data_IF_455699349135
#
_entry.id   IF_455699349135
#
_cell.length_a   1.000
_cell.length_b   1.000
_cell.length_c   1.000
_cell.angle_alpha   90.00
_cell.angle_beta   90.00
_cell.angle_gamma   90.00
#
_symmetry.space_group_name_H-M   'P 1'
#
loop_
_entity.id
_entity.type
_entity.pdbx_description
1 polymer ?
#
# COMPACT_ATOMS: atom_id res chain seq x y z
N UNK A 1 -49.70 16.71 32.24
CA UNK A 1 -48.39 16.14 31.74
C UNK A 1 -48.32 15.62 30.53
N UNK A 2 -48.15 16.01 29.56
CA UNK A 2 -47.74 14.91 28.35
C UNK A 2 -46.90 13.94 28.40
N UNK A 3 -47.32 12.18 28.61
CA UNK A 3 -46.33 11.72 28.74
C UNK A 3 -45.30 11.33 27.59
N UNK A 4 -45.49 12.03 26.56
CA UNK A 4 -43.90 12.34 25.67
C UNK A 4 -42.91 13.02 26.66
N UNK A 5 -43.31 13.91 27.52
CA UNK A 5 -42.34 15.19 27.71
C UNK A 5 -41.50 14.18 29.18
N UNK A 6 -42.78 13.33 29.67
CA UNK A 6 -42.02 12.95 30.62
C UNK A 6 -41.30 11.07 29.95
N UNK A 7 -41.27 11.02 29.07
CA UNK A 7 -40.16 10.02 28.56
C UNK A 7 -38.87 10.62 27.92
N UNK A 8 -39.33 11.72 27.39
CA UNK A 8 -37.88 12.73 27.39
C UNK A 8 -37.38 13.22 28.34
N UNK A 9 -37.51 13.41 29.45
CA UNK A 9 -36.93 13.91 30.89
C UNK A 9 -36.63 12.15 31.61
N UNK A 10 -37.19 11.45 31.35
CA UNK A 10 -36.35 9.94 31.60
C UNK A 10 -35.12 9.91 30.72
N UNK A 11 -35.52 9.75 29.85
CA UNK A 11 -34.26 8.79 28.71
C UNK A 11 -33.34 10.06 28.66
N UNK A 12 -32.70 11.60 29.40
CA UNK A 12 -31.95 12.78 29.35
C UNK A 12 -31.87 12.32 30.91
N UNK A 13 -32.32 12.03 31.58
CA UNK A 13 -31.93 11.52 33.47
C UNK A 13 -31.19 10.20 33.21
N UNK A 14 -31.16 9.46 32.59
CA UNK A 14 -30.53 7.87 32.00
C UNK A 14 -29.13 8.58 31.35
N UNK A 15 -29.44 9.07 31.00
CA UNK A 15 -28.33 9.90 29.85
C UNK A 15 -26.70 10.75 31.01
N UNK A 16 -27.72 10.86 31.61
CA UNK A 16 -26.83 12.10 32.42
C UNK A 16 -26.39 11.13 33.57
N UNK A 17 -27.17 10.09 34.41
CA UNK A 17 -26.89 9.19 34.99
C UNK A 17 -25.81 8.29 34.53
N UNK A 18 -25.74 8.08 33.73
CA UNK A 18 -25.00 7.17 32.62
C UNK A 18 -23.33 8.18 32.78
N UNK A 19 -23.26 9.51 32.11
CA UNK A 19 -22.33 9.96 32.13
C UNK A 19 -21.38 10.32 33.49
N UNK A 20 -22.17 10.84 34.69
CA UNK A 20 -22.12 10.68 35.99
C UNK A 20 -21.37 9.91 36.54
N UNK A 21 -22.07 8.57 36.18
CA UNK A 21 -22.00 7.31 37.00
C UNK A 21 -20.21 6.87 36.45
N UNK A 22 -19.67 7.57 35.25
CA UNK A 22 -18.53 6.92 34.71
C UNK A 22 -17.70 7.85 35.00
N UNK A 23 -17.91 9.24 35.68
CA UNK A 23 -17.01 10.43 35.95
C UNK A 23 -16.18 9.69 37.38
N UNK A 24 -17.46 9.10 38.01
CA UNK A 24 -16.89 8.38 39.33
C UNK A 24 -16.27 7.51 39.04
N UNK A 25 -16.17 6.55 38.04
CA UNK A 25 -15.05 5.56 38.02
C UNK A 25 -13.74 6.02 37.86
N UNK A 26 -12.63 5.39 38.42
CA UNK A 26 -11.50 5.78 38.05
C UNK A 26 -10.30 5.83 36.59
N UNK A 27 -9.83 6.20 36.37
CA UNK A 27 -8.55 6.62 35.62
C UNK A 27 -9.04 5.44 34.46
N UNK A 28 -9.69 6.35 33.25
CA UNK A 28 -9.83 5.68 32.44
C UNK A 28 -8.08 4.31 31.31
N UNK A 29 -8.54 3.65 31.09
CA UNK A 29 -7.36 3.19 30.77
C UNK A 29 -6.74 3.43 29.36
N UNK A 30 -7.84 4.00 28.70
CA UNK A 30 -7.82 4.38 26.98
C UNK A 30 -7.78 5.75 26.92
N UNK A 31 -7.09 6.43 26.89
CA UNK A 31 -6.95 8.22 27.25
C UNK A 31 -6.57 8.65 25.75
N UNK A 32 -6.32 7.67 24.51
CA UNK A 32 -6.51 7.90 23.34
C UNK A 32 -6.86 6.60 22.48
N UNK A 33 -6.81 6.46 20.79
CA UNK A 33 -6.68 5.30 20.51
C UNK A 33 -5.66 4.16 20.86
N UNK A 34 -5.07 4.07 22.17
CA UNK A 34 -4.30 3.06 22.39
C UNK A 34 -4.21 2.88 24.44
N UNK A 35 -4.14 2.29 24.75
CA UNK A 35 -4.33 2.07 26.41
C UNK A 35 -2.80 2.65 26.76
N UNK A 36 -2.91 3.40 28.28
CA UNK A 36 -1.92 3.90 28.44
C UNK A 36 -0.33 2.71 28.55
N UNK A 37 -0.96 1.81 28.81
CA UNK A 37 0.61 0.30 28.62
C UNK A 37 0.85 0.29 27.44
N UNK A 38 0.56 0.62 26.43
CA UNK A 38 0.81 0.41 24.68
C UNK A 38 1.73 1.88 24.71
N UNK A 39 1.36 3.14 25.10
CA UNK A 39 2.50 4.57 25.11
C UNK A 39 3.15 4.34 25.95
N UNK A 40 2.95 3.74 26.69
CA UNK A 40 4.89 3.14 27.49
C UNK A 40 5.10 2.76 26.88
N UNK A 41 4.88 1.42 26.41
CA UNK A 41 5.35 0.47 25.41
C UNK A 41 6.85 1.20 24.89
N UNK A 42 5.86 2.67 23.79
CA UNK A 42 6.17 2.87 22.59
C UNK A 42 7.22 3.86 22.53
N UNK A 43 6.85 4.50 23.86
CA UNK A 43 7.93 5.86 24.29
C UNK A 43 9.48 5.22 25.05
N UNK A 44 9.30 3.50 25.02
CA UNK A 44 10.49 2.91 24.94
C UNK A 44 11.12 2.18 23.84
N UNK A 45 10.67 2.69 23.28
CA UNK A 45 10.77 1.98 21.60
C UNK A 45 11.90 2.56 20.93
N UNK A 46 13.17 1.43 20.88
CA UNK A 46 14.37 1.81 20.32
C UNK A 46 14.67 1.22 18.97
N UNK A 47 13.56 0.26 18.47
CA UNK A 47 14.25 0.10 17.37
C UNK A 47 15.34 -1.22 17.08
N UNK A 48 15.72 -2.14 18.06
CA UNK A 48 16.91 -2.58 17.57
C UNK A 48 17.31 -3.26 16.64
N UNK A 49 16.74 -3.52 15.18
CA UNK A 49 16.92 -3.70 14.05
C UNK A 49 16.97 -2.66 13.26
N UNK A 50 16.67 -1.71 13.66
CA UNK A 50 17.02 0.06 12.83
C UNK A 50 18.97 -0.54 12.09
N UNK A 51 18.68 0.39 11.51
CA UNK A 51 20.35 0.68 10.93
C UNK A 51 21.11 1.61 11.43
N UNK A 52 22.14 1.38 11.66
CA UNK A 52 22.52 1.91 12.61
C UNK A 52 21.86 1.70 14.28
N UNK A 53 21.41 1.18 14.88
CA UNK A 53 21.08 0.81 16.49
C UNK A 53 21.20 -0.64 16.64
N UNK A 54 21.50 -1.49 15.50
CA UNK A 54 21.80 -2.64 15.55
C UNK A 54 23.15 -2.78 15.56
N UNK A 55 23.63 -4.75 16.10
CA UNK A 55 24.77 -4.48 16.77
C UNK A 55 25.77 -5.10 15.20
N UNK A 56 24.53 -5.18 14.05
CA UNK A 56 25.21 -5.55 12.83
C UNK A 56 26.30 -4.83 11.75
N UNK A 57 27.22 -4.87 11.43
CA UNK A 57 27.77 -3.92 10.82
C UNK A 57 27.81 -4.12 9.13
N UNK A 58 27.57 -5.35 9.01
CA UNK A 58 27.89 -5.46 7.37
C UNK A 58 26.15 -5.49 7.29
N UNK A 59 26.02 -4.32 6.16
CA UNK A 59 24.83 -3.62 5.11
C UNK A 59 23.90 -5.46 4.95
N UNK A 60 25.08 -5.88 3.97
CA UNK A 60 24.01 -6.92 3.31
C UNK A 60 23.52 -7.52 4.32
N UNK A 61 23.88 -8.06 5.25
CA UNK A 61 23.71 -8.90 6.75
C UNK A 61 22.63 -8.43 7.19
N UNK A 62 22.57 -6.91 7.40
CA UNK A 62 21.36 -6.97 7.93
C UNK A 62 20.40 -6.61 6.91
N UNK A 63 20.47 -6.50 6.13
CA UNK A 63 19.20 -6.39 4.74
C UNK A 63 18.30 -7.62 5.00
N UNK A 64 19.63 -8.30 4.70
CA UNK A 64 19.11 -9.88 5.30
C UNK A 64 18.18 -10.41 6.61
N UNK A 65 18.80 -10.05 7.50
CA UNK A 65 17.90 -9.64 8.83
C UNK A 65 16.63 -9.17 8.90
N UNK A 66 16.71 -7.83 9.05
CA UNK A 66 15.83 -7.16 8.77
C UNK A 66 14.92 -7.41 7.91
N UNK A 67 14.59 -8.20 6.67
CA UNK A 67 14.10 -8.57 5.71
C UNK A 67 13.53 -9.94 5.80
N UNK A 68 14.11 -10.80 6.29
CA UNK A 68 13.49 -11.88 7.18
C UNK A 68 12.80 -11.48 8.32
N UNK A 69 13.16 -10.66 9.52
CA UNK A 69 12.11 -10.36 10.31
C UNK A 69 10.63 -9.63 10.10
N UNK A 70 10.65 -8.20 8.87
CA UNK A 70 9.54 -8.37 8.04
C UNK A 70 8.88 -9.59 7.68
N UNK A 71 9.39 -10.67 7.29
CA UNK A 71 8.58 -11.81 6.75
C UNK A 71 7.96 -12.62 8.10
N UNK A 72 8.80 -12.77 8.76
CA UNK A 72 8.50 -13.55 10.28
C UNK A 72 6.88 -12.80 10.96
N UNK A 73 7.25 -11.51 10.88
CA UNK A 73 5.87 -10.52 11.36
C UNK A 73 4.42 -11.11 9.84
N UNK A 74 4.72 -11.54 9.12
CA UNK A 74 3.70 -11.16 8.03
C UNK A 74 3.72 -12.90 7.90
N UNK A 75 2.89 -13.59 9.02
CA UNK A 75 2.58 -14.79 9.39
C UNK A 75 2.68 -15.64 8.27
N UNK A 76 1.68 -16.94 7.88
CA UNK A 76 1.72 -17.34 7.29
C UNK A 76 1.60 -17.40 5.88
N UNK A 77 2.57 -17.43 4.80
CA UNK A 77 2.60 -16.67 3.54
C UNK A 77 1.40 -17.81 2.18
N UNK A 78 0.39 -17.34 1.88
CA UNK A 78 -0.01 -18.60 0.78
C UNK A 78 0.78 -19.06 -0.08
N UNK A 79 0.50 -20.80 -0.08
CA UNK A 79 1.45 -21.23 -0.79
C UNK A 79 1.41 -21.33 -2.46
N UNK A 80 2.52 -21.54 -2.82
CA UNK A 80 2.88 -21.26 -4.40
C UNK A 80 1.81 -22.07 -5.36
N UNK A 81 1.72 -21.73 -6.10
CA UNK A 81 1.24 -22.16 -7.39
C UNK A 81 2.01 -23.69 -7.68
N UNK A 82 1.73 -24.95 -8.30
CA UNK A 82 2.02 -26.14 -7.85
C UNK A 82 3.01 -25.85 -9.35
N UNK A 83 2.44 -25.35 -10.66
CA UNK A 83 3.04 -25.62 -11.53
C UNK A 83 2.97 -24.33 -12.37
N UNK A 84 3.64 -23.39 -11.57
CA UNK A 84 3.95 -22.18 -12.28
C UNK A 84 2.91 -21.16 -12.32
N UNK A 85 2.73 -20.32 -12.96
CA UNK A 85 1.85 -19.05 -12.68
C UNK A 85 0.70 -19.79 -14.24
N UNK A 86 -0.97 -20.02 -13.81
CA UNK A 86 -1.72 -20.62 -15.00
C UNK A 86 -2.30 -19.03 -15.34
N UNK A 87 -2.13 -18.70 -16.59
CA UNK A 87 -2.89 -17.32 -16.96
C UNK A 87 -3.52 -17.63 -17.51
N UNK A 88 -4.97 -17.12 -17.62
CA UNK A 88 -6.35 -17.17 -18.31
C UNK A 88 -6.14 -15.98 -19.12
N UNK A 89 -6.80 -15.84 -20.49
CA UNK A 89 -7.21 -14.16 -20.92
C UNK A 89 -8.36 -14.18 -20.70
N UNK A 90 -9.15 -13.49 -20.56
CA UNK A 90 -10.43 -13.09 -20.44
C UNK A 90 -10.93 -12.47 -21.75
N UNK A 91 -10.47 -10.76 -21.68
CA UNK A 91 -10.46 -10.26 -22.60
C UNK A 91 -9.10 -9.71 -23.28
N UNK A 92 -9.42 -9.25 -24.12
CA UNK A 92 -8.27 -8.21 -24.97
C UNK A 92 -8.89 -7.30 -26.03
N UNK A 93 -8.40 -5.88 -25.81
CA UNK A 93 -8.46 -5.00 -26.55
C UNK A 93 -6.95 -3.96 -27.49
N UNK A 94 -7.38 -3.41 -28.28
CA UNK A 94 -6.33 -2.84 -28.72
C UNK A 94 -6.52 -0.97 -28.38
N UNK A 95 -5.72 -0.41 -27.69
CA UNK A 95 -6.05 0.98 -27.31
C UNK A 95 -4.58 1.59 -27.97
N UNK A 96 -4.85 3.29 -27.70
CA UNK A 96 -3.91 4.22 -28.53
C UNK A 96 -2.72 3.93 -28.08
N UNK A 97 -1.92 3.21 -28.60
CA UNK A 97 -0.50 2.75 -28.31
C UNK A 97 -0.31 1.38 -27.55
N UNK A 98 -0.95 0.59 -27.09
CA UNK A 98 -0.96 -0.60 -26.35
C UNK A 98 -2.16 -1.40 -26.27
N UNK A 99 -1.94 -2.77 -25.84
CA UNK A 99 -2.55 -3.71 -26.02
C UNK A 99 -2.95 -3.81 -24.60
N UNK A 100 -4.22 -3.61 -24.08
CA UNK A 100 -5.20 -3.55 -22.64
C UNK A 100 -5.71 -5.56 -22.54
N UNK A 101 -5.34 -6.42 -21.32
CA UNK A 101 -5.91 -7.57 -21.27
C UNK A 101 -6.46 -7.83 -20.09
N UNK A 102 -7.46 -7.86 -19.90
CA UNK A 102 -8.23 -8.54 -19.02
C UNK A 102 -7.86 -10.32 -18.40
N UNK A 103 -6.88 -10.35 -16.95
CA UNK A 103 -7.00 -12.30 -17.11
C UNK A 103 -6.86 -12.16 -15.48
N UNK A 104 -6.98 -13.41 -15.71
CA UNK A 104 -7.28 -14.43 -14.03
C UNK A 104 -5.93 -15.06 -13.88
N UNK A 105 -4.85 -14.76 -13.11
CA UNK A 105 -3.57 -15.48 -12.66
C UNK A 105 -4.17 -16.45 -11.32
N UNK A 106 -3.50 -17.38 -11.55
CA UNK A 106 -3.24 -18.16 -10.47
C UNK A 106 -1.79 -18.01 -9.77
N UNK A 107 -2.05 -17.08 -8.44
CA UNK A 107 -1.26 -16.76 -7.64
C UNK A 107 -0.93 -17.53 -6.67
N UNK A 108 -1.75 -18.70 -6.13
CA UNK A 108 -1.76 -19.26 -5.03
C UNK A 108 -2.26 -20.73 -5.41
N UNK A 109 -1.65 -22.00 -4.94
CA UNK A 109 -2.48 -23.22 -4.84
C UNK A 109 -3.78 -23.06 -4.67
N UNK A 110 -4.16 -21.93 -3.72
CA UNK A 110 -5.76 -21.84 -3.74
C UNK A 110 -6.62 -21.08 -4.17
N UNK A 111 -6.05 -20.49 -5.04
CA UNK A 111 -7.33 -19.11 -5.63
C UNK A 111 -6.15 -17.92 -6.49
N UNK A 112 -7.11 -18.00 -7.59
CA UNK A 112 -6.98 -17.12 -8.98
C UNK A 112 -7.12 -15.48 -8.08
N UNK A 113 -6.64 -14.96 -9.03
CA UNK A 113 -6.26 -13.16 -9.16
C UNK A 113 -6.68 -12.56 -10.32
N UNK A 114 -7.72 -11.68 -10.27
CA UNK A 114 -8.27 -11.02 -11.21
C UNK A 114 -7.30 -9.46 -11.46
N UNK A 115 -6.53 -9.01 -12.63
CA UNK A 115 -5.70 -8.52 -12.87
C UNK A 115 -5.97 -7.77 -14.81
N UNK A 116 -5.54 -6.86 -14.78
CA UNK A 116 -5.29 -5.84 -15.86
C UNK A 116 -3.91 -6.10 -15.99
N UNK A 117 -3.13 -6.44 -17.30
CA UNK A 117 -2.19 -6.24 -18.19
C UNK A 117 -2.60 -5.40 -19.25
N UNK A 118 -1.63 -4.13 -19.14
CA UNK A 118 -1.14 -3.27 -20.41
C UNK A 118 -0.01 -3.57 -21.31
N UNK A 119 0.35 -3.61 -22.47
CA UNK A 119 1.13 -4.38 -23.26
C UNK A 119 1.47 -3.34 -24.41
N UNK A 120 2.78 -2.29 -24.16
CA UNK A 120 2.93 -1.20 -25.31
C UNK A 120 3.16 -1.86 -27.16
N UNK A 121 2.69 -1.19 -27.79
CA UNK A 121 2.76 -2.18 -29.41
C UNK A 121 4.45 -1.75 -28.85
N UNK A 122 4.98 -2.36 -30.50
CA UNK A 122 6.40 -2.09 -30.95
C UNK A 122 7.26 -3.54 -30.53
N UNK A 123 8.67 -3.34 -30.33
CA UNK A 123 9.41 -4.78 -30.48
C UNK A 123 9.81 -4.63 -28.96
N UNK A 124 9.27 -5.40 -27.73
CA UNK A 124 9.82 -5.78 -26.60
C UNK A 124 11.19 -6.18 -26.82
N UNK A 125 11.82 -6.61 -25.33
CA UNK A 125 11.28 -6.57 -24.06
C UNK A 125 11.02 -5.20 -23.89
N UNK A 126 10.28 -5.00 -22.62
CA UNK A 126 9.38 -3.33 -22.45
C UNK A 126 10.20 -3.64 -21.04
N UNK A 127 10.22 -2.56 -20.13
CA UNK A 127 10.10 -2.46 -18.72
C UNK A 127 8.89 -2.69 -18.86
N UNK A 128 8.89 -2.52 -17.03
CA UNK A 128 7.54 -3.01 -16.40
C UNK A 128 7.62 -2.49 -14.77
N UNK A 129 6.30 -2.21 -14.83
CA UNK A 129 5.19 -1.60 -13.29
C UNK A 129 4.10 -2.20 -12.94
N UNK A 130 5.01 -2.60 -12.05
CA UNK A 130 3.53 -3.08 -11.33
C UNK A 130 2.84 -2.27 -10.78
N UNK A 131 1.50 -1.82 -10.95
CA UNK A 131 0.87 -0.76 -10.55
C UNK A 131 -0.25 -0.81 -9.37
N UNK A 132 -0.06 -0.58 -7.86
CA UNK A 132 -0.61 -0.95 -7.13
C UNK A 132 -1.61 0.35 -6.65
N UNK A 133 -2.73 -0.60 -6.53
CA UNK A 133 -4.27 0.53 -6.74
C UNK A 133 -3.82 1.41 -5.09
N UNK A 134 -5.07 1.63 -4.77
CA UNK A 134 -5.32 3.11 -3.12
C UNK A 134 -6.17 2.09 -2.44
N UNK A 135 -5.96 2.48 -1.13
CA UNK A 135 -7.61 1.90 -0.71
C UNK A 135 -8.86 2.57 -0.87
N UNK A 136 -8.98 3.92 -0.78
CA UNK A 136 -9.60 5.15 -0.66
C UNK A 136 -11.06 4.82 0.24
N UNK A 137 -10.93 3.73 1.33
CA UNK A 137 -12.17 3.07 1.70
C UNK A 137 -13.43 2.75 0.62
N UNK A 138 -13.00 2.53 -0.46
CA UNK A 138 -13.44 2.35 -1.52
C UNK A 138 -13.59 0.76 -2.37
N UNK A 139 -14.40 -0.10 -1.69
CA UNK A 139 -14.34 -1.76 -2.14
C UNK A 139 -14.52 -1.99 -3.92
N UNK A 140 -15.54 -1.34 -3.81
CA UNK A 140 -15.91 -1.41 -4.88
C UNK A 140 -15.44 -2.03 -6.13
N UNK A 141 -14.33 -1.16 -6.56
CA UNK A 141 -13.41 -1.56 -7.39
C UNK A 141 -11.56 -1.58 -6.94
N UNK A 142 -10.63 -2.30 -7.52
CA UNK A 142 -9.53 -2.47 -7.52
C UNK A 142 -8.61 -1.83 -8.50
N UNK A 143 -8.02 -2.51 -9.19
CA UNK A 143 -7.35 -2.57 -10.33
C UNK A 143 -7.88 -1.29 -11.51
N UNK A 144 -9.36 -1.30 -11.28
CA UNK A 144 -10.03 -0.20 -11.95
C UNK A 144 -9.47 1.24 -11.89
N UNK A 145 -8.89 1.52 -10.23
CA UNK A 145 -8.13 2.66 -9.81
C UNK A 145 -6.95 2.91 -10.85
N UNK A 146 -6.30 2.27 -11.11
CA UNK A 146 -4.91 2.07 -12.07
C UNK A 146 -4.36 2.34 -13.94
N UNK A 147 -5.91 1.70 -14.10
CA UNK A 147 -6.10 1.17 -15.17
C UNK A 147 -7.68 1.46 -15.59
N UNK A 148 -8.30 2.20 -16.93
CA UNK A 148 -9.25 2.53 -17.36
C UNK A 148 -9.86 1.20 -17.75
N UNK A 149 -10.93 0.56 -17.10
CA UNK A 149 -11.93 -0.42 -17.24
C UNK A 149 -11.50 -1.06 -18.69
N UNK A 150 -11.50 -2.29 -19.12
CA UNK A 150 -12.10 -2.85 -20.39
C UNK A 150 -13.40 -2.49 -21.02
N UNK A 151 -13.69 -3.14 -22.48
CA UNK A 151 -14.86 -2.56 -22.80
C UNK A 151 -15.76 -3.91 -22.12
N UNK A 152 -15.34 -4.94 -21.88
CA UNK A 152 -16.32 -5.93 -21.29
C UNK A 152 -16.25 -6.21 -19.68
N UNK A 153 -16.41 -5.31 -19.34
CA UNK A 153 -16.82 -4.58 -17.38
C UNK A 153 -18.22 -4.15 -17.93
N UNK A 154 -18.88 -4.58 -16.60
CA UNK A 154 -20.11 -3.51 -16.23
C UNK A 154 -19.86 -2.05 -16.30
N UNK A 155 -21.14 -1.42 -16.74
CA UNK A 155 -21.04 -0.05 -16.71
C UNK A 155 -21.43 0.51 -15.22
N UNK A 156 -21.49 -0.53 -14.50
CA UNK A 156 -21.48 0.43 -13.03
C UNK A 156 -19.65 0.43 -12.79
N UNK A 157 -19.78 -0.52 -12.92
CA UNK A 157 -17.45 -0.68 -12.92
C UNK A 157 -17.07 0.43 -13.65
N UNK A 158 -17.36 0.68 -14.92
CA UNK A 158 -17.04 1.90 -15.73
C UNK A 158 -17.42 3.35 -15.29
N UNK A 159 -18.52 3.67 -14.64
CA UNK A 159 -18.80 4.77 -14.16
C UNK A 159 -18.30 4.83 -12.41
N UNK A 160 -17.49 4.23 -12.26
CA UNK A 160 -17.39 4.27 -10.82
C UNK A 160 -15.61 4.25 -10.63
N UNK A 161 -15.60 3.70 -11.64
CA UNK A 161 -14.25 3.98 -11.76
C UNK A 161 -13.82 5.42 -12.54
N UNK A 162 -14.33 5.95 -13.30
CA UNK A 162 -14.30 7.27 -14.29
C UNK A 162 -14.81 8.29 -12.71
N UNK A 163 -15.38 7.91 -12.17
CA UNK A 163 -15.40 9.10 -11.16
C UNK A 163 -14.15 8.68 -10.25
N UNK A 164 -13.79 7.76 -9.74
CA UNK A 164 -12.40 7.84 -8.94
C UNK A 164 -11.50 8.29 -9.57
N UNK A 165 -11.55 8.30 -10.94
CA UNK A 165 -10.10 8.93 -11.58
C UNK A 165 -10.06 10.70 -10.99
N UNK A 166 -11.20 11.05 -10.41
CA UNK A 166 -11.00 12.41 -10.40
C UNK A 166 -9.89 12.65 -9.02
N UNK A 167 -9.55 11.82 -8.04
CA UNK A 167 -8.20 11.62 -7.31
C UNK A 167 -7.00 11.37 -7.79
N UNK A 168 -7.03 11.57 -9.41
CA UNK A 168 -5.99 11.08 -10.44
C UNK A 168 -5.56 12.13 -11.45
N UNK A 169 -6.98 13.56 -11.23
CA UNK A 169 -7.07 14.21 -12.19
C UNK A 169 -7.69 13.74 -13.50
N UNK A 170 -8.22 12.89 -13.25
CA UNK A 170 -9.13 12.42 -14.60
C UNK A 170 -8.10 11.28 -15.73
N UNK A 171 -6.49 10.82 -14.94
CA UNK A 171 -6.00 10.64 -15.88
C UNK A 171 -5.75 8.99 -15.16
N UNK A 172 -5.86 7.52 -15.69
CA UNK A 172 -5.78 6.15 -15.65
C UNK A 172 -3.98 6.77 -15.76
N UNK A 173 -3.30 5.94 -14.42
CA UNK A 173 -2.16 6.01 -13.93
C UNK A 173 -1.14 5.00 -15.07
N UNK A 174 -1.69 3.67 -14.63
CA UNK A 174 -1.35 2.46 -15.29
C UNK A 174 -1.61 3.27 -17.02
N UNK A 175 -2.35 3.41 -17.54
CA UNK A 175 -2.86 3.98 -18.92
C UNK A 175 -1.06 4.78 -19.81
N UNK A 176 -1.52 5.88 -18.68
CA UNK A 176 -0.41 6.86 -18.57
C UNK A 176 1.03 6.63 -18.75
N UNK A 177 1.10 5.32 -18.50
CA UNK A 177 2.68 4.69 -17.67
C UNK A 177 3.13 4.00 -19.28
N UNK A 178 1.50 3.10 -19.83
CA UNK A 178 1.65 2.41 -21.07
C UNK A 178 2.08 2.79 -21.89
N UNK A 179 1.21 3.71 -22.29
CA UNK A 179 1.25 5.18 -23.01
C UNK A 179 2.74 5.33 -23.26
N UNK A 180 3.91 5.74 -22.36
CA UNK A 180 4.88 5.71 -22.28
C UNK A 180 5.80 4.45 -22.12
N UNK A 181 5.59 3.89 -22.86
CA UNK A 181 6.55 2.38 -23.77
C UNK A 181 6.63 1.35 -22.21
N UNK A 182 5.86 1.40 -20.89
CA UNK A 182 5.99 -0.08 -20.12
C UNK A 182 4.67 -1.08 -20.37
N UNK A 183 5.96 -1.98 -19.86
CA UNK A 183 4.43 -3.35 -19.24
C UNK A 183 3.58 -2.71 -18.17
N UNK A 184 2.28 -2.60 -18.09
CA UNK A 184 1.83 -2.28 -16.87
C UNK A 184 0.92 -3.01 -16.45
N UNK A 185 1.34 -3.98 -15.09
CA UNK A 185 0.34 -4.66 -14.66
C UNK A 185 -0.14 -4.70 -13.12
N UNK A 186 -1.90 -4.53 -13.07
CA UNK A 186 -2.52 -4.18 -12.27
C UNK A 186 -3.17 -5.04 -11.43
N UNK A 187 -3.40 -5.63 -10.39
CA UNK A 187 -4.52 -6.63 -10.03
C UNK A 187 -5.45 -6.28 -8.68
N UNK A 188 -6.35 -6.92 -8.56
CA UNK A 188 -7.23 -6.58 -7.09
C UNK A 188 -6.01 -7.00 -5.89
N UNK A 189 -6.47 -6.22 -4.96
CA UNK A 189 -6.03 -6.42 -3.87
C UNK A 189 -7.37 -7.51 -2.94
N UNK A 190 -6.73 -8.19 -2.26
CA UNK A 190 -7.83 -9.17 -1.06
C UNK A 190 -8.67 -8.03 -0.67
N UNK A 191 -10.15 -7.75 -0.79
CA UNK A 191 -11.51 -7.22 -0.30
C UNK A 191 -11.55 -6.12 -1.31
N UNK A 192 -10.77 -6.15 -2.60
CA UNK A 192 -11.32 -5.02 -3.75
C UNK A 192 -11.90 -5.60 -4.64
N UNK A 193 -12.66 -4.79 -5.68
CA UNK A 193 -12.74 -5.24 -6.96
C UNK A 193 -13.70 -6.55 -7.33
N UNK A 194 -13.01 -7.46 -7.96
CA UNK A 194 -13.66 -9.23 -7.65
C UNK A 194 -13.39 -9.62 -6.55
N UNK A 195 -12.45 -9.67 -5.90
CA UNK A 195 -12.01 -10.07 -4.51
C UNK A 195 -12.81 -9.58 -3.54
N UNK A 196 -13.69 -8.70 -3.74
CA UNK A 196 -14.86 -8.43 -2.89
C UNK A 196 -15.46 -9.35 -2.30
N UNK A 197 -16.53 -9.22 -0.97
CA UNK A 197 -17.30 -9.80 -0.47
C UNK A 197 -18.53 -10.36 -1.42
N UNK A 198 -18.72 -11.22 -1.10
CA UNK A 198 -20.00 -12.19 -2.29
C UNK A 198 -21.04 -11.07 -1.63
N UNK A 199 -21.37 -10.60 -0.97
CA UNK A 199 -22.87 -9.91 -0.39
C UNK A 199 -22.35 -8.39 -0.96
N UNK A 200 -21.37 -7.94 -1.95
CA UNK A 200 -21.18 -6.60 -2.28
C UNK A 200 -19.94 -5.88 -0.99
N UNK A 201 -19.32 -4.70 -1.40
CA UNK A 201 -18.00 -4.12 -0.50
C UNK A 201 -18.83 -3.45 0.38
N UNK A 202 -18.50 -3.79 1.43
CA UNK A 202 -18.56 -4.01 3.10
C UNK A 202 -17.64 -3.07 3.74
N UNK A 203 -17.50 -1.95 3.61
CA UNK A 203 -16.19 -1.27 5.33
C UNK A 203 -16.62 -1.75 6.14
N UNK A 204 -17.88 -2.20 7.11
CA UNK A 204 -18.44 -2.15 8.56
C UNK A 204 -17.73 -3.65 8.68
N UNK A 205 -17.37 -4.53 7.52
CA UNK A 205 -16.57 -5.92 7.81
C UNK A 205 -15.85 -6.26 7.57
N UNK A 206 -14.91 -5.19 7.60
CA UNK A 206 -13.36 -5.22 6.45
C UNK A 206 -12.23 -5.50 8.21
N UNK A 207 -12.67 -4.67 9.36
CA UNK A 207 -11.85 -5.10 10.16
C UNK A 207 -12.92 -6.56 10.79
N UNK A 208 -13.52 -6.90 10.63
CA UNK A 208 -14.08 -8.28 11.21
C UNK A 208 -13.11 -9.04 10.45
N UNK A 209 -13.25 -9.28 9.19
CA UNK A 209 -13.04 -10.33 8.44
C UNK A 209 -11.33 -10.40 8.51
N UNK A 210 -10.40 -8.89 8.86
CA UNK A 210 -9.28 -9.31 9.26
C UNK A 210 -8.98 -9.90 10.29
N UNK A 211 -9.54 -9.80 11.03
CA UNK A 211 -9.70 -9.88 12.55
C UNK A 211 -9.86 -12.03 12.62
N UNK A 212 -10.92 -11.98 11.71
CA UNK A 212 -10.86 -13.96 12.16
C UNK A 212 -9.78 -14.19 11.23
N UNK A 213 -8.85 -13.41 9.95
CA UNK A 213 -8.05 -13.83 9.11
C UNK A 213 -7.07 -14.30 10.31
N UNK A 214 -6.63 -13.03 11.23
CA UNK A 214 -5.83 -13.32 12.34
C UNK A 214 -5.70 -14.04 13.04
N UNK A 215 -6.76 -14.81 13.75
CA UNK A 215 -7.16 -16.04 14.16
C UNK A 215 -6.48 -17.39 13.61
N UNK A 216 -6.35 -17.81 12.33
CA UNK A 216 -5.99 -18.45 11.75
C UNK A 216 -4.32 -18.26 10.89
N UNK A 217 -3.66 -17.41 11.72
CA UNK A 217 -2.42 -16.73 11.31
C UNK A 217 -2.08 -15.98 10.13
N UNK A 218 -3.10 -15.52 9.11
CA UNK A 218 -3.39 -14.87 7.91
C UNK A 218 -3.51 -12.87 8.56
N UNK A 219 -2.51 -13.07 8.23
CA UNK A 219 -2.52 -10.84 8.42
C UNK A 219 -2.93 -10.32 6.80
N UNK A 220 -3.91 -9.51 6.45
CA UNK A 220 -4.33 -8.89 5.64
C UNK A 220 -3.24 -8.08 4.97
N UNK A 221 -2.81 -7.15 5.23
CA UNK A 221 -1.74 -6.55 4.86
C UNK A 221 -0.23 -7.47 4.02
N UNK A 222 -0.05 -8.89 5.07
CA UNK A 222 0.51 -9.65 4.62
C UNK A 222 0.50 -10.40 3.40
N UNK A 223 -0.99 -10.66 3.48
CA UNK A 223 -1.33 -11.32 2.23
C UNK A 223 -1.43 -10.27 0.93
N UNK A 224 -2.01 -8.96 0.96
CA UNK A 224 -1.89 -8.54 0.18
C UNK A 224 0.19 -8.39 -0.77
N UNK A 225 0.64 -8.16 0.29
CA UNK A 225 2.11 -8.26 -0.16
C UNK A 225 2.82 -9.19 -0.50
N UNK A 226 2.26 -10.80 -0.08
CA UNK A 226 2.79 -11.72 -0.85
C UNK A 226 2.02 -11.83 -2.00
N UNK A 227 0.55 -11.17 -2.63
CA UNK A 227 0.17 -11.11 -4.03
C UNK A 227 1.09 -10.69 -5.22
N UNK A 228 1.51 -9.15 -4.33
CA UNK A 228 2.37 -7.65 -5.08
C UNK A 228 3.60 -8.69 -5.32
N UNK A 229 4.60 -9.69 -4.52
CA UNK A 229 5.46 -10.80 -4.62
C UNK A 229 5.35 -11.70 -5.52
N UNK A 230 4.10 -12.33 -5.49
CA UNK A 230 3.68 -13.02 -6.50
C UNK A 230 3.65 -12.61 -8.12
N UNK A 231 3.13 -11.79 -7.93
CA UNK A 231 2.52 -10.81 -9.32
C UNK A 231 3.76 -10.62 -9.90
N UNK A 232 4.94 -9.58 -8.81
CA UNK A 232 6.10 -9.25 -10.00
C UNK A 232 6.55 -11.10 -10.27
N UNK A 233 6.92 -11.65 -9.62
CA UNK A 233 7.00 -12.66 -9.93
C UNK A 233 6.75 -13.23 -11.53
N UNK A 234 5.30 -13.03 -11.81
CA UNK A 234 4.87 -13.24 -12.94
C UNK A 234 5.04 -12.05 -13.97
N UNK A 235 5.23 -11.16 -13.60
CA UNK A 235 5.41 -9.81 -14.52
C UNK A 235 7.51 -10.08 -15.29
N UNK A 236 7.52 -10.65 -14.20
CA UNK A 236 9.22 -11.12 -14.66
C UNK A 236 9.54 -12.14 -15.70
N UNK A 237 8.41 -13.09 -15.43
CA UNK A 237 8.05 -14.84 -16.23
C UNK A 237 7.73 -13.97 -18.12
N UNK A 238 7.02 -13.06 -18.13
CA UNK A 238 6.36 -12.54 -19.38
C UNK A 238 7.42 -12.36 -20.30
N UNK A 239 7.20 -12.95 -21.63
CA UNK A 239 8.26 -12.94 -22.77
C UNK A 239 8.02 -11.07 -22.98
N UNK A 240 7.20 -10.53 -23.22
CA UNK A 240 7.48 -9.18 -23.45
C UNK A 240 7.82 -8.08 -22.51
N UNK A 241 8.44 -8.49 -21.07
CA UNK A 241 9.00 -8.05 -20.10
C UNK A 241 10.60 -7.86 -20.21
N UNK A 242 11.41 -7.20 -19.67
CA UNK A 242 12.47 -7.14 -19.45
C UNK A 242 12.61 -7.56 -17.82
N UNK A 243 12.83 -8.65 -17.53
CA UNK A 243 12.97 -8.88 -15.68
C UNK A 243 14.22 -7.80 -14.89
N UNK A 244 15.39 -7.47 -16.16
CA UNK A 244 16.32 -6.78 -15.05
C UNK A 244 15.89 -5.37 -14.95
N UNK A 245 14.69 -5.05 -15.71
CA UNK A 245 13.70 -3.18 -15.54
C UNK A 245 12.50 -2.92 -15.20
N UNK A 246 12.11 -4.08 -13.75
CA UNK A 246 10.73 -4.03 -13.25
C UNK A 246 11.13 -2.58 -12.24
N UNK A 247 10.34 -1.73 -12.05
CA UNK A 247 9.89 -1.16 -11.21
C UNK A 247 8.40 -1.76 -10.60
N UNK A 248 7.66 -0.28 -9.37
CA UNK A 248 6.21 -0.53 -8.98
C UNK A 248 5.96 0.81 -8.13
N UNK A 249 4.84 1.45 -8.77
CA UNK A 249 4.14 2.53 -8.05
C UNK A 249 3.21 2.43 -7.58
N UNK A 250 2.72 3.27 -6.50
CA UNK A 250 0.93 3.69 -6.27
C UNK A 250 0.34 4.73 -5.19
N UNK A 251 -0.50 5.25 -5.50
CA UNK A 251 -0.74 6.34 -4.54
C UNK A 251 -1.63 5.64 -3.37
N UNK A 252 -1.51 6.63 -2.19
CA UNK A 252 -1.76 5.93 -0.86
C UNK A 252 -1.51 4.82 -0.33
N UNK A 253 -2.40 3.75 0.05
CA UNK A 253 -1.99 2.33 0.07
C UNK A 253 -1.18 1.65 -1.03
N UNK A 254 -1.27 2.15 -2.41
CA UNK A 254 -0.56 1.65 -3.36
C UNK A 254 0.61 1.98 -2.86
N UNK A 255 0.96 3.40 -2.35
CA UNK A 255 2.41 3.65 -2.00
C UNK A 255 3.16 3.23 -1.51
N UNK A 256 1.72 2.67 0.28
CA UNK A 256 2.82 1.95 1.33
C UNK A 256 3.17 0.29 0.78
N UNK A 257 2.45 -0.52 -0.32
CA UNK A 257 2.46 -1.36 -1.37
C UNK A 257 3.39 -1.62 -2.16
N UNK A 258 4.20 -0.30 -2.32
CA UNK A 258 5.03 0.11 -3.30
C UNK A 258 6.29 -0.02 -2.73
N UNK A 259 6.58 1.00 -1.28
CA UNK A 259 7.99 0.86 -1.25
C UNK A 259 8.10 -0.71 0.13
N UNK A 260 6.89 -1.46 0.40
CA UNK A 260 7.03 -2.45 1.00
C UNK A 260 7.66 -3.43 -0.44
N UNK A 261 6.54 -3.85 -1.34
CA UNK A 261 7.40 -4.71 -2.22
C UNK A 261 8.80 -3.94 -2.78
N UNK A 262 9.49 -2.73 -2.90
CA UNK A 262 10.62 -2.81 -3.23
C UNK A 262 11.62 -2.79 -1.74
N UNK A 263 11.12 -3.03 -0.77
CA UNK A 263 12.60 -3.40 0.60
C UNK A 263 12.11 -5.05 0.58
N UNK A 264 11.12 -6.03 -0.31
CA UNK A 264 11.20 -7.62 -0.27
C UNK A 264 11.47 -8.28 -1.07
N UNK A 265 10.84 -7.48 -2.33
CA UNK A 265 11.47 -8.25 -3.71
C UNK A 265 12.89 -7.82 -4.29
N UNK A 266 13.31 -8.67 -4.93
CA UNK A 266 15.15 -8.35 -5.71
C UNK A 266 14.46 -8.31 -6.83
N UNK A 267 13.14 -8.18 -7.54
CA UNK A 267 12.75 -8.14 -8.88
C UNK A 267 12.70 -6.65 -9.31
N UNK A 268 12.05 -5.68 -8.21
CA UNK A 268 11.61 -3.90 -7.98
C UNK A 268 13.39 -3.40 -8.28
N UNK A 269 13.59 -2.70 -9.61
CA UNK A 269 14.55 -2.24 -9.64
C UNK A 269 14.57 -0.59 -9.16
N UNK A 270 13.25 -0.08 -8.76
CA UNK A 270 13.08 1.05 -8.80
C UNK A 270 11.81 0.98 -8.29
N UNK A 271 11.45 1.85 -6.93
CA UNK A 271 10.11 2.23 -6.72
C UNK A 271 9.44 3.27 -6.46
N UNK A 272 8.35 3.61 -6.47
CA UNK A 272 7.91 5.22 -6.34
C UNK A 272 6.70 4.84 -5.29
N UNK A 273 6.54 5.71 -4.48
CA UNK A 273 5.36 5.77 -3.57
C UNK A 273 5.43 6.98 -3.42
N UNK A 274 3.86 7.17 -3.52
CA UNK A 274 2.91 8.93 -3.41
C UNK A 274 1.90 8.62 -2.33
N UNK A 275 1.96 9.62 -1.57
CA UNK A 275 1.54 9.86 -0.36
C UNK A 275 1.47 8.86 0.77
N UNK A 276 2.12 8.01 0.43
CA UNK A 276 2.88 7.53 1.93
C UNK A 276 4.46 6.94 2.27
N UNK A 277 4.37 7.79 3.25
CA UNK A 277 5.87 7.33 4.14
C UNK A 277 5.75 8.47 5.61
N UNK A 278 6.03 8.11 6.35
CA UNK A 278 5.38 8.71 7.60
C UNK A 278 6.25 7.69 8.65
N UNK A 279 6.51 8.67 10.23
CA UNK A 279 7.00 7.46 11.45
C UNK A 279 5.30 6.82 12.11
N UNK A 280 5.82 6.23 13.02
CA UNK A 280 4.42 5.59 13.23
C UNK A 280 3.82 6.42 14.63
N UNK A 281 5.02 7.34 14.99
CA UNK A 281 4.86 7.98 16.72
C UNK A 281 3.67 9.05 16.75
N UNK A 282 3.86 9.78 15.86
CA UNK A 282 2.56 10.47 15.93
C UNK A 282 1.36 9.80 14.63
N UNK A 283 1.11 9.16 13.91
CA UNK A 283 0.75 8.71 13.33
C UNK A 283 -0.39 7.71 14.02
N UNK A 284 -0.27 7.60 15.44
CA UNK A 284 -0.76 6.56 16.17
C UNK A 284 -1.64 7.75 17.16
N UNK A 285 -1.15 8.57 17.47
CA UNK A 285 -1.74 9.94 18.18
C UNK A 285 -3.50 9.56 18.00
N UNK A 286 -4.43 10.23 18.53
CA UNK A 286 -5.99 10.30 18.09
C UNK A 286 -6.33 11.12 17.27
N UNK A 287 -5.76 12.31 16.95
CA UNK A 287 -5.80 13.15 15.67
C UNK A 287 -5.60 12.17 14.17
N UNK A 288 -4.34 11.44 14.43
CA UNK A 288 -4.19 10.49 13.05
C UNK A 288 -4.58 8.90 13.37
N UNK A 289 -6.15 9.11 13.61
CA UNK A 289 -6.37 7.39 13.67
C UNK A 289 -6.33 6.41 12.74
N UNK A 290 -5.62 5.76 13.11
CA UNK A 290 -4.93 4.16 11.95
C UNK A 290 -6.43 3.57 11.44
N UNK A 291 -7.67 3.88 12.63
CA UNK A 291 -8.49 3.40 11.99
C UNK A 291 -9.44 3.73 10.67
N UNK A 292 -9.14 4.84 11.09
CA UNK A 292 -10.03 5.88 9.49
C UNK A 292 -8.79 5.80 8.61
N UNK A 293 -7.26 5.46 8.64
CA UNK A 293 -6.16 5.64 7.93
C UNK A 293 -6.23 4.15 6.71
N UNK A 294 -7.38 3.34 6.47
CA UNK A 294 -6.87 2.21 6.53
C UNK A 294 -6.34 0.87 7.25
N UNK A 295 -6.23 1.18 8.76
CA UNK A 295 -5.92 -0.24 9.77
C UNK A 295 -5.45 -1.38 9.27
N UNK A 296 -6.05 -2.60 8.91
CA UNK A 296 -5.53 -3.76 8.98
C UNK A 296 -5.06 -4.15 7.18
N UNK A 297 -5.21 -3.17 6.38
CA UNK A 297 -4.06 -2.99 5.22
C UNK A 297 -2.82 -2.54 5.14
N UNK A 298 -2.27 -1.86 6.32
CA UNK A 298 -1.02 -1.37 6.29
C UNK A 298 -0.25 -1.41 7.71
N UNK A 299 -0.72 -2.82 8.59
CA UNK A 299 0.01 -3.00 9.43
C UNK A 299 0.35 -4.56 9.86
N UNK A 300 1.23 -5.25 10.35
CA UNK A 300 1.97 -6.52 10.17
C UNK A 300 2.27 -6.32 12.01
N UNK A 301 1.77 -7.86 12.56
CA UNK A 301 1.99 -7.68 13.92
C UNK A 301 3.20 -7.69 14.39
N UNK A 302 3.10 -7.00 15.30
CA UNK A 302 4.28 -6.95 16.30
C UNK A 302 6.01 -5.90 15.44
N UNK A 303 5.57 -6.02 14.03
CA UNK A 303 6.34 -5.10 13.59
C UNK A 303 7.46 -4.09 14.10
N UNK A 304 6.45 -3.22 14.37
CA UNK A 304 7.05 -1.66 15.74
C UNK A 304 7.88 -1.86 16.48
N UNK A 305 8.03 -3.22 16.83
CA UNK A 305 9.01 -3.41 18.32
C UNK A 305 10.38 -3.79 17.19
N UNK A 306 10.66 -3.69 16.27
CA UNK A 306 11.59 -4.03 15.87
C UNK A 306 12.35 -2.90 14.97
N UNK A 307 11.38 -2.22 14.24
CA UNK A 307 11.59 -1.54 12.71
C UNK A 307 10.39 -0.16 12.74
N UNK A 308 10.65 0.73 12.56
CA UNK A 308 9.44 1.67 11.96
C UNK A 308 9.50 1.58 10.02
N UNK A 309 8.10 2.30 9.84
CA UNK A 309 8.00 2.40 8.10
C UNK A 309 9.48 2.75 7.62
N UNK A 310 10.19 3.76 7.50
CA UNK A 310 11.31 4.58 6.94
C UNK A 310 12.41 3.62 7.78
N UNK A 311 12.48 2.19 8.69
CA UNK A 311 13.35 1.55 8.69
C UNK A 311 13.10 0.05 7.62
N UNK A 312 12.08 -0.21 7.55
CA UNK A 312 11.34 -1.29 6.35
C UNK A 312 11.97 -0.86 4.84
N UNK A 313 11.28 0.71 4.86
CA UNK A 313 11.53 1.00 3.49
C UNK A 313 13.15 1.15 3.46
N UNK A 314 13.81 1.19 4.20
CA UNK A 314 15.29 1.78 4.07
C UNK A 314 16.29 0.37 3.46
N UNK A 315 15.28 -1.00 3.56
CA UNK A 315 15.78 -2.38 3.30
C UNK A 315 15.60 -2.00 1.72
N UNK A 316 15.36 -1.92 0.81
CA UNK A 316 15.47 -1.56 -0.26
C UNK A 316 16.65 -0.96 -0.63
N UNK A 317 17.49 0.10 0.00
CA UNK A 317 18.60 0.92 0.15
C UNK A 317 19.87 -0.34 -0.70
N UNK A 318 20.68 -0.01 -1.52
CA UNK A 318 21.13 0.98 -2.61
C UNK A 318 20.07 1.46 -3.65
N UNK A 319 18.47 0.60 -3.78
CA UNK A 319 17.62 0.82 -4.99
C UNK A 319 17.51 2.33 -5.14
N UNK A 320 17.12 2.25 -6.26
CA UNK A 320 16.49 3.76 -6.55
C UNK A 320 14.95 4.10 -6.07
N UNK A 321 14.66 5.06 -5.08
CA UNK A 321 13.68 5.02 -4.79
C UNK A 321 13.20 6.85 -4.64
N UNK A 322 11.84 6.76 -5.29
CA UNK A 322 11.08 7.95 -4.95
C UNK A 322 9.83 8.13 -4.19
N UNK A 323 9.88 8.97 -3.27
CA UNK A 323 8.81 9.42 -2.33
C UNK A 323 8.24 10.93 -2.49
N UNK A 324 6.78 10.89 -2.27
CA UNK A 324 6.12 12.28 -2.63
C UNK A 324 5.13 12.00 -1.54
N UNK A 325 4.98 12.86 -0.86
CA UNK A 325 4.04 13.34 -0.04
C UNK A 325 3.65 14.67 0.25
N UNK A 326 2.23 15.13 0.36
CA UNK A 326 1.29 16.06 0.43
C UNK A 326 1.88 16.94 1.84
N UNK A 327 2.26 17.89 2.09
CA UNK A 327 2.00 19.05 2.84
C UNK A 327 0.70 19.81 3.29
N UNK A 328 -0.48 19.21 2.93
CA UNK A 328 -1.52 19.42 3.21
C UNK A 328 -2.37 18.50 3.13
N UNK A 329 -1.52 16.88 2.81
CA UNK A 329 -2.27 15.72 3.52
C UNK A 329 -2.90 15.47 5.04
N UNK A 330 -4.12 15.46 5.01
CA UNK A 330 -4.04 15.51 6.62
C UNK A 330 -4.25 13.72 7.04
N UNK A 331 -3.70 13.18 6.45
CA UNK A 331 -3.13 11.66 6.59
C UNK A 331 -2.38 11.32 7.43
N UNK A 332 -0.82 12.28 6.86
CA UNK A 332 0.40 12.28 7.38
C UNK A 332 0.65 13.51 8.04
N UNK A 333 1.11 13.42 9.43
CA UNK A 333 1.85 14.71 9.75
C UNK A 333 2.95 14.86 9.18
N UNK A 334 3.23 16.51 9.06
CA UNK A 334 4.53 16.65 7.99
C UNK A 334 5.23 16.70 8.96
N UNK A 335 5.92 16.52 10.38
CA UNK A 335 7.13 16.47 11.10
C UNK A 335 7.36 14.81 11.21
N UNK A 336 6.33 14.57 10.97
CA UNK A 336 6.48 12.49 10.78
C UNK A 336 7.10 11.98 9.36
N UNK A 337 6.62 12.85 8.61
CA UNK A 337 7.00 12.79 7.30
C UNK A 337 8.67 13.04 7.17
N UNK A 338 8.55 14.46 7.23
CA UNK A 338 10.17 15.00 7.68
C UNK A 338 11.10 14.04 8.12
N UNK A 339 10.73 13.16 9.21
CA UNK A 339 11.76 12.76 10.22
C UNK A 339 12.20 11.11 9.58
N UNK A 340 11.05 10.75 8.74
CA UNK A 340 10.75 9.09 8.18
C UNK A 340 11.79 9.43 6.59
N UNK A 341 11.95 10.97 5.93
CA UNK A 341 12.73 11.04 5.04
C UNK A 341 14.03 11.04 5.47
N UNK A 342 14.02 11.92 6.90
CA UNK A 342 15.55 11.91 7.10
C UNK A 342 16.26 10.65 7.71
N UNK A 343 15.39 9.16 7.97
CA UNK A 343 16.08 8.37 8.55
C UNK A 343 16.12 7.55 7.37
N UNK A 344 15.57 7.85 6.20
CA UNK A 344 15.92 7.27 4.96
C UNK A 344 17.16 7.28 4.23
N UNK A 345 17.23 8.66 4.23
CA UNK A 345 18.31 8.99 3.97
C UNK A 345 19.76 9.50 4.51
N UNK A 346 19.77 9.18 5.79
CA UNK A 346 20.69 8.42 6.77
C UNK A 346 21.50 7.32 6.21
N UNK A 347 20.19 6.20 5.70
CA UNK A 347 20.39 4.69 5.75
C UNK A 347 21.33 5.00 4.21
N UNK A 348 21.08 5.66 3.21
CA UNK A 348 21.35 5.47 1.89
C UNK A 348 22.69 6.32 1.90
N UNK A 349 22.91 7.24 2.65
CA UNK A 349 24.12 8.15 2.88
C UNK A 349 25.11 7.61 3.55
N UNK A 350 24.75 6.09 4.30
CA UNK A 350 25.76 5.58 4.99
C UNK A 350 26.28 4.44 3.92
N UNK A 351 25.49 4.09 3.05
CA UNK A 351 26.18 3.33 1.78
C UNK A 351 26.83 3.97 0.64
N UNK A 352 26.72 5.30 -0.06
CA UNK A 352 27.29 5.95 -0.62
C UNK A 352 26.20 5.85 -1.60
N UNK A 353 24.81 6.20 -1.48
CA UNK A 353 23.80 5.97 -2.50
C UNK A 353 22.81 6.86 -2.19
N UNK A 354 23.06 8.16 -1.51
CA UNK A 354 22.33 9.37 -1.55
C UNK A 354 21.38 9.99 -2.81
N UNK A 355 22.23 9.40 -3.64
CA UNK A 355 22.13 10.33 -5.02
C UNK A 355 20.68 8.80 -5.70
N UNK A 356 20.77 8.15 -5.05
CA UNK A 356 19.48 6.45 -5.25
C UNK A 356 18.25 7.26 -4.53
N UNK A 357 18.16 7.89 -3.68
CA UNK A 357 17.09 8.21 -2.55
C UNK A 357 16.41 9.89 -3.26
N UNK A 358 15.15 9.97 -3.49
CA UNK A 358 14.66 11.26 -3.77
C UNK A 358 13.39 11.23 -2.97
N UNK A 359 13.34 12.16 -1.88
CA UNK A 359 12.36 12.24 -1.28
C UNK A 359 11.31 14.15 -1.38
N UNK A 360 10.36 14.49 -1.20
CA UNK A 360 9.71 15.24 -2.07
C UNK A 360 8.49 15.65 -1.18
N UNK A 361 8.18 16.82 -0.46
CA UNK A 361 6.81 17.34 0.20
C UNK A 361 6.61 18.17 -1.01
N UNK A 362 5.60 18.48 -0.75
CA UNK A 362 4.27 19.18 -2.01
C UNK A 362 3.31 20.01 -1.08
N UNK A 363 3.45 21.14 -1.90
CA UNK A 363 2.03 21.85 -1.45
C UNK A 363 0.66 21.22 -1.89
N UNK A 364 0.37 20.09 -1.58
CA UNK A 364 -0.62 19.39 -2.41
C UNK A 364 -1.45 18.47 -1.09
N UNK A 365 -3.10 18.30 -1.14
CA UNK A 365 -3.42 17.16 -0.59
C UNK A 365 -3.29 16.08 -0.58
N UNK A 366 -3.83 14.86 -0.14
CA UNK A 366 -3.99 13.43 -0.15
C UNK A 366 -4.53 12.86 -1.83
N UNK A 367 -3.78 13.40 -2.86
CA UNK A 367 -3.81 13.15 -4.09
C UNK A 367 -2.75 12.76 -4.79
N UNK A 368 -3.25 11.84 -6.03
CA UNK A 368 -1.86 11.27 -6.92
C UNK A 368 -2.35 12.33 -8.56
N UNK A 369 -2.46 13.48 -8.42
CA UNK A 369 -2.24 14.02 -9.94
C UNK A 369 -1.51 14.30 -11.17
N UNK A 370 -1.89 14.33 -12.03
CA UNK A 370 -1.36 14.74 -13.14
C UNK A 370 0.46 15.17 -13.27
N UNK A 371 0.51 15.70 -11.95
CA UNK A 371 2.03 16.28 -11.87
C UNK A 371 2.97 15.07 -11.72
N UNK A 372 2.06 14.75 -10.68
CA UNK A 372 2.68 13.43 -9.68
C UNK A 372 2.91 12.27 -10.68
N UNK A 373 2.15 11.96 -11.39
CA UNK A 373 2.39 10.70 -12.15
C UNK A 373 3.51 11.15 -13.29
N UNK A 374 3.54 12.57 -13.92
CA UNK A 374 4.67 12.57 -14.68
C UNK A 374 5.94 12.79 -14.30
N UNK A 375 6.21 13.27 -12.73
CA UNK A 375 7.46 13.22 -11.88
C UNK A 375 7.73 11.40 -11.55
N UNK A 376 6.93 10.82 -11.41
CA UNK A 376 6.94 8.85 -11.43
C UNK A 376 7.16 8.57 -12.29
N UNK A 377 6.92 9.13 -13.66
CA UNK A 377 7.10 8.80 -15.02
C UNK A 377 8.90 9.06 -15.35
N UNK A 378 9.40 10.18 -15.34
CA UNK A 378 10.36 10.80 -15.62
C UNK A 378 11.39 10.47 -14.29
N UNK A 379 10.62 9.45 -13.31
CA UNK A 379 12.18 8.77 -12.13
C UNK A 379 11.95 7.66 -12.81
N UNK A 380 11.08 6.58 -13.22
CA UNK A 380 11.19 5.61 -14.23
C UNK A 380 11.80 5.45 -15.35
N UNK A 381 11.55 6.81 -16.45
CA UNK A 381 13.10 6.62 -16.85
C UNK A 381 14.13 7.32 -17.16
N UNK A 382 14.36 7.22 -15.87
CA UNK A 382 15.64 7.69 -15.11
C UNK A 382 16.45 6.26 -15.12
N UNK A 383 15.39 5.35 -14.39
CA UNK A 383 16.02 4.08 -13.75
C UNK A 383 16.06 2.95 -14.23
N UNK A 384 14.98 3.13 -14.94
CA UNK A 384 14.28 1.53 -16.03
C UNK A 384 14.82 1.90 -17.68
N UNK A 385 14.82 3.03 -17.92
CA UNK A 385 14.81 2.61 -19.54
C UNK A 385 16.30 3.48 -20.03
N UNK A 386 17.19 4.03 -19.24
CA UNK A 386 18.00 4.26 -19.50
C UNK A 386 19.29 3.14 -19.61
N UNK A 387 19.28 2.83 -20.82
CA UNK A 387 21.08 1.42 -21.04
C UNK A 387 21.75 2.51 -21.14
N UNK A 388 22.61 2.09 -20.26
CA UNK A 388 23.99 2.98 -20.66
C UNK A 388 25.29 1.67 -21.74
#
# INVERSE_FOLDING_TARGET
MNKNKLRVILFCLTMTMTASAQEGRQKFEFMRNLPVYADSLIADMTYPLAWGNSDIKDFGEWKRVARQKVFDCMLTPPPPPANGYDVKVLFEEQRDGYKARKIEIRLSKYYTVPAYILIPDGKGPFPAINALHDHGAHLFIGKEKMIRPLACEDSTVIKDAEAWSVGYEGQFFGDYLAQHGYVVFSADAPMWGERGQKEGPRRDRYDMIAGNMMMYGIDLSAYMTYDDIAGTEYLASMPEVDASRIGCTGWSMGGYRAWMLSALSDRIKAGASVCWMVTTDEQMSFKYSRTENGGFANCYPGLRRWLDYPHVASIACPKPMLFINGSQDKLFPVPSVEKAFKMMHDTWQSQGADDQLETELWDMPHSCGKKSQERVLHFFDKHLKQII
#
